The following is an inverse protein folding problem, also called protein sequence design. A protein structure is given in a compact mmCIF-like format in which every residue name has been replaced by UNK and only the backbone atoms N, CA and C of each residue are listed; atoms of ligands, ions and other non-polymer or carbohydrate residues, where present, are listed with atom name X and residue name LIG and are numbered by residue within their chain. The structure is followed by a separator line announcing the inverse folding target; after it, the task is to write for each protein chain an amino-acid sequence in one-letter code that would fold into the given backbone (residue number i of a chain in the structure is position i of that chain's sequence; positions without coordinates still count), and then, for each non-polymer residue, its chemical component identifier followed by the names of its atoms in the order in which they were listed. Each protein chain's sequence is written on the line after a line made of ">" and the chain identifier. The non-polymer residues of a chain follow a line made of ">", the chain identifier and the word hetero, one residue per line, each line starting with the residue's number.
data_IF_917057540816
#
_entry.id   IF_917057540816
#
_cell.length_a   1.000
_cell.length_b   1.000
_cell.length_c   1.000
_cell.angle_alpha   90.00
_cell.angle_beta   90.00
_cell.angle_gamma   90.00
#
_symmetry.space_group_name_H-M   'P 1'
#
loop_
_entity.id
_entity.type
_entity.pdbx_description
1 polymer ?
#
# COMPACT_ATOMS: atom_id res chain seq x y z
N UNK A 1 -10.46 -14.38 -30.24
CA UNK A 1 -9.81 -15.71 -29.32
C UNK A 1 -10.95 -15.86 -28.28
N UNK A 2 -11.68 -17.12 -28.33
CA UNK A 2 -12.12 -17.61 -27.06
C UNK A 2 -11.26 -18.51 -25.99
N UNK A 3 -10.87 -17.81 -25.04
CA UNK A 3 -9.91 -18.75 -23.92
C UNK A 3 -10.92 -19.50 -23.58
N UNK A 4 -10.49 -20.89 -23.82
CA UNK A 4 -11.25 -22.15 -23.55
C UNK A 4 -9.92 -21.96 -21.91
N UNK A 5 -11.24 -22.46 -20.88
CA UNK A 5 -10.07 -23.19 -19.89
C UNK A 5 -9.75 -24.50 -19.91
N UNK A 6 -8.79 -24.85 -19.51
CA UNK A 6 -8.31 -26.41 -20.20
C UNK A 6 -9.26 -27.12 -18.70
N UNK A 7 -9.64 -28.69 -19.11
CA UNK A 7 -10.73 -29.40 -18.38
C UNK A 7 -9.93 -29.64 -17.20
N UNK A 8 -8.65 -29.42 -16.88
CA UNK A 8 -7.90 -30.36 -15.68
C UNK A 8 -6.95 -28.85 -15.70
N UNK A 9 -7.07 -28.66 -14.44
CA UNK A 9 -6.66 -27.47 -13.54
C UNK A 9 -4.67 -27.81 -14.00
N UNK A 10 -4.06 -26.88 -14.29
CA UNK A 10 -2.79 -26.58 -14.37
C UNK A 10 -2.09 -27.31 -12.93
N UNK A 11 -1.67 -28.23 -13.00
CA UNK A 11 -0.96 -29.21 -11.80
C UNK A 11 0.23 -28.63 -11.44
N UNK A 12 0.67 -27.82 -10.67
CA UNK A 12 2.08 -27.33 -10.46
C UNK A 12 2.55 -28.67 -9.81
N UNK A 13 3.38 -29.64 -10.11
CA UNK A 13 4.08 -30.42 -9.39
C UNK A 13 5.13 -29.77 -7.94
N UNK A 14 4.61 -30.23 -7.28
CA UNK A 14 5.36 -30.05 -5.63
C UNK A 14 4.94 -28.08 -5.45
N UNK A 15 3.36 -27.80 -5.95
CA UNK A 15 2.62 -26.84 -5.08
C UNK A 15 2.05 -27.66 -3.97
N UNK A 16 1.49 -27.37 -2.86
CA UNK A 16 0.96 -27.59 -1.69
C UNK A 16 -0.65 -26.65 -1.85
N UNK A 17 -1.82 -27.18 -1.32
CA UNK A 17 -2.57 -26.82 -1.01
C UNK A 17 -2.40 -25.38 0.04
N UNK A 18 -2.63 -24.47 -0.56
CA UNK A 18 -2.80 -22.73 0.42
C UNK A 18 -3.65 -23.23 2.03
N UNK A 19 -3.24 -23.08 2.91
CA UNK A 19 -3.45 -22.66 4.38
C UNK A 19 -4.40 -21.93 4.10
N UNK A 20 -5.26 -22.48 5.21
CA UNK A 20 -6.78 -21.96 5.50
C UNK A 20 -6.67 -20.54 5.79
N UNK A 21 -7.37 -19.45 5.55
CA UNK A 21 -7.64 -18.29 6.15
C UNK A 21 -8.36 -19.26 7.70
N UNK A 22 -8.12 -18.17 8.71
CA UNK A 22 -7.10 -16.82 9.25
C UNK A 22 -5.74 -17.50 9.38
N UNK A 23 -5.04 -19.18 9.43
CA UNK A 23 -3.72 -19.49 9.70
C UNK A 23 -2.76 -19.01 8.68
N UNK A 24 -3.40 -18.83 7.49
CA UNK A 24 -2.59 -18.58 6.31
C UNK A 24 -2.09 -17.06 6.48
N UNK A 25 -2.72 -16.03 7.59
CA UNK A 25 -2.03 -14.59 7.23
C UNK A 25 -0.65 -15.56 8.37
N UNK A 26 -0.83 -16.51 9.56
CA UNK A 26 0.89 -15.81 10.13
C UNK A 26 1.34 -17.15 9.76
N UNK A 27 1.06 -18.23 8.53
CA UNK A 27 1.70 -19.19 7.73
C UNK A 27 1.46 -19.71 6.96
N UNK A 28 2.47 -19.83 6.06
CA UNK A 28 2.35 -20.49 4.78
C UNK A 28 3.78 -21.24 4.39
N UNK A 29 3.04 -22.44 3.50
CA UNK A 29 3.86 -23.40 3.12
C UNK A 29 5.41 -23.04 2.00
N UNK A 30 6.62 -23.57 3.40
CA UNK A 30 7.89 -23.13 2.19
C UNK A 30 7.91 -23.43 0.71
N UNK A 31 7.30 -24.84 0.60
CA UNK A 31 7.57 -25.10 -0.65
C UNK A 31 7.08 -24.51 -1.87
N UNK A 32 5.97 -23.37 -1.23
CA UNK A 32 5.05 -22.70 -2.95
C UNK A 32 5.41 -21.83 -3.13
N UNK A 33 7.30 -20.88 -1.83
CA UNK A 33 7.51 -19.38 -2.07
C UNK A 33 8.70 -19.61 -2.97
N UNK A 34 9.48 -20.30 -3.37
CA UNK A 34 10.58 -20.67 -3.66
C UNK A 34 11.66 -20.73 -4.60
N UNK A 35 11.81 -18.81 -4.27
CA UNK A 35 12.66 -17.98 -4.13
C UNK A 35 13.52 -17.75 -3.18
N UNK A 36 14.39 -18.52 -3.06
CA UNK A 36 15.64 -18.55 -2.46
C UNK A 36 16.42 -17.87 -1.93
N UNK A 37 16.88 -16.49 -2.87
CA UNK A 37 17.58 -15.21 -3.00
C UNK A 37 16.62 -14.17 -2.20
N UNK A 38 15.11 -13.83 -2.25
CA UNK A 38 13.82 -13.16 -1.08
C UNK A 38 14.47 -14.11 0.34
N UNK A 39 14.61 -15.10 0.58
CA UNK A 39 15.04 -15.67 2.00
C UNK A 39 15.95 -15.22 2.53
N UNK A 40 17.65 -15.13 1.37
CA UNK A 40 18.56 -14.60 2.06
C UNK A 40 18.43 -13.11 2.31
N UNK A 41 17.82 -12.23 1.16
CA UNK A 41 17.74 -10.80 1.67
C UNK A 41 17.05 -10.44 2.84
N UNK A 42 15.78 -11.03 2.77
CA UNK A 42 14.69 -10.25 4.15
C UNK A 42 14.79 -11.57 5.32
N UNK A 43 15.59 -12.18 5.13
CA UNK A 43 15.47 -13.29 6.54
C UNK A 43 16.71 -12.85 7.39
N UNK A 44 17.54 -11.48 7.39
CA UNK A 44 18.08 -10.66 8.18
C UNK A 44 17.27 -10.04 8.59
N UNK A 45 16.10 -8.90 7.95
CA UNK A 45 15.57 -8.20 8.62
C UNK A 45 14.19 -8.97 9.60
N UNK A 46 14.12 -9.92 10.05
CA UNK A 46 13.24 -10.96 10.67
C UNK A 46 11.76 -10.59 10.19
N UNK A 47 11.54 -10.63 9.19
CA UNK A 47 9.83 -10.56 8.48
C UNK A 47 9.36 -11.67 8.54
N UNK A 48 10.31 -12.90 8.66
CA UNK A 48 9.48 -13.94 8.52
C UNK A 48 10.56 -15.20 9.38
N UNK A 49 10.23 -16.37 10.08
CA UNK A 49 11.52 -17.40 10.29
C UNK A 49 10.84 -18.27 9.85
N UNK A 50 12.18 -19.16 9.29
CA UNK A 50 11.42 -20.90 8.83
C UNK A 50 11.11 -21.57 10.12
N UNK A 51 10.00 -21.99 10.38
CA UNK A 51 9.98 -23.24 11.37
C UNK A 51 9.39 -24.29 10.36
N UNK A 52 10.79 -25.42 10.18
CA UNK A 52 10.38 -26.49 9.74
C UNK A 52 9.93 -26.45 8.20
N UNK A 53 8.46 -26.90 7.81
CA UNK A 53 7.99 -26.62 6.06
C UNK A 53 7.45 -25.25 6.11
N UNK A 54 7.55 -24.65 7.23
CA UNK A 54 6.45 -23.47 7.02
C UNK A 54 7.46 -22.18 7.14
N UNK A 55 6.73 -21.01 6.41
CA UNK A 55 7.75 -19.69 6.54
C UNK A 55 6.43 -19.12 8.09
N UNK A 56 6.93 -19.10 8.90
CA UNK A 56 6.22 -17.82 10.47
C UNK A 56 6.20 -16.51 10.07
N UNK A 57 5.11 -15.51 10.12
CA UNK A 57 5.44 -14.23 10.47
C UNK A 57 4.96 -13.97 11.18
N UNK A 58 5.88 -13.30 12.65
CA UNK A 58 5.92 -12.83 13.74
C UNK A 58 5.59 -11.60 13.82
N UNK A 59 4.00 -11.08 13.48
CA UNK A 59 2.85 -9.89 13.39
C UNK A 59 3.97 -8.65 13.86
N UNK A 60 4.52 -8.99 15.29
CA UNK A 60 4.90 -8.44 16.06
C UNK A 60 6.33 -7.70 15.89
N UNK A 61 7.02 -8.77 15.49
CA UNK A 61 8.69 -8.06 15.08
C UNK A 61 8.76 -7.68 13.98
N UNK A 62 7.93 -7.60 12.59
CA UNK A 62 8.36 -6.88 11.62
C UNK A 62 8.66 -5.18 11.74
N UNK A 63 7.69 -4.57 10.81
CA UNK A 63 8.07 -2.63 10.78
C UNK A 63 7.31 -2.61 12.18
N UNK A 64 6.69 -2.96 12.79
CA UNK A 64 5.93 -2.64 14.40
C UNK A 64 5.70 -3.40 15.11
N UNK A 65 7.19 -3.08 16.48
CA UNK A 65 7.99 -4.27 17.65
C UNK A 65 6.99 -4.12 17.66
N UNK A 66 5.77 -3.31 18.00
CA UNK A 66 4.46 -3.43 19.39
C UNK A 66 3.16 -4.52 18.21
N UNK A 67 3.54 -4.80 17.28
CA UNK A 67 2.19 -5.57 16.52
C UNK A 67 1.45 -4.16 15.76
N UNK A 68 1.15 -4.76 14.36
CA UNK A 68 0.30 -4.27 13.63
C UNK A 68 -0.95 -4.05 13.98
N UNK A 69 -1.58 -4.10 14.52
CA UNK A 69 -2.70 -3.69 16.12
C UNK A 69 -2.59 -2.38 16.15
N UNK A 70 -1.42 -2.43 16.99
CA UNK A 70 -0.96 -1.00 17.81
C UNK A 70 -1.08 0.00 16.45
N UNK A 71 -0.67 -0.02 15.52
CA UNK A 71 -0.54 0.62 14.48
C UNK A 71 -1.43 1.05 13.55
N UNK A 72 -2.51 0.41 13.40
CA UNK A 72 -3.87 0.35 13.05
C UNK A 72 -4.63 1.36 14.15
N UNK A 73 -4.62 1.11 15.67
CA UNK A 73 -5.27 1.83 15.91
C UNK A 73 -4.95 3.61 16.46
N UNK A 74 -3.63 3.39 16.55
CA UNK A 74 -2.36 5.02 16.42
C UNK A 74 -2.92 5.58 14.90
N UNK A 75 -3.26 5.04 13.86
CA UNK A 75 -3.97 5.98 12.81
C UNK A 75 -5.42 6.31 12.95
N UNK A 76 -6.28 5.24 13.40
CA UNK A 76 -7.52 5.70 13.64
C UNK A 76 -7.82 6.39 15.23
N UNK A 77 -7.10 6.44 15.93
CA UNK A 77 -6.88 7.47 17.16
C UNK A 77 -6.02 8.87 16.47
N UNK A 78 -5.25 9.10 15.84
CA UNK A 78 -5.05 10.07 14.78
C UNK A 78 -5.97 10.82 14.24
N UNK A 79 -6.66 10.58 13.58
CA UNK A 79 -7.38 10.53 12.62
C UNK A 79 -8.77 9.51 12.66
N UNK A 80 -10.11 9.90 13.78
CA UNK A 80 -11.06 9.30 14.16
C UNK A 80 -11.95 8.91 12.99
N UNK A 81 -11.94 10.09 11.58
CA UNK A 81 -12.85 9.60 10.36
C UNK A 81 -11.97 8.58 9.48
N UNK A 82 -10.74 7.86 9.63
CA UNK A 82 -10.25 6.80 9.07
C UNK A 82 -11.35 5.92 9.56
N UNK A 83 -12.59 5.56 9.43
CA UNK A 83 -13.38 4.45 10.06
C UNK A 83 -13.17 3.21 9.06
N UNK A 84 -12.29 2.41 9.77
CA UNK A 84 -12.04 0.90 9.34
C UNK A 84 -13.56 -0.21 9.72
N UNK A 85 -13.75 -0.79 8.52
CA UNK A 85 -14.63 -1.30 8.65
C UNK A 85 -16.41 -0.91 7.88
N UNK A 86 -16.09 0.21 7.77
CA UNK A 86 -17.69 0.47 7.23
C UNK A 86 -17.97 0.85 6.28
N UNK A 87 -16.58 0.63 5.08
CA UNK A 87 -17.14 0.32 3.98
C UNK A 87 -15.80 0.29 3.06
N UNK A 88 -14.58 0.89 3.95
CA UNK A 88 -13.45 1.04 3.48
C UNK A 88 -12.34 0.16 2.64
N UNK A 89 -12.12 0.31 1.87
CA UNK A 89 -11.37 -0.19 0.53
C UNK A 89 -10.02 0.25 0.62
N UNK A 90 -8.89 0.12 1.47
CA UNK A 90 -7.75 0.25 1.33
C UNK A 90 -6.70 0.03 0.00
N UNK A 91 -5.75 0.83 -0.40
CA UNK A 91 -4.54 -0.03 -1.53
C UNK A 91 -3.63 0.48 -0.10
N UNK A 92 -2.77 -0.24 -0.04
CA UNK A 92 -1.49 -0.79 1.01
C UNK A 92 -0.28 -0.79 -0.14
N UNK A 93 0.28 0.16 -0.35
CA UNK A 93 1.57 0.45 -0.54
C UNK A 93 3.28 -0.23 -0.08
N UNK A 94 3.45 -1.41 -0.98
CA UNK A 94 3.98 -2.40 -0.03
C UNK A 94 4.69 -1.83 0.75
N UNK A 95 4.70 -1.89 2.44
CA UNK A 95 5.33 -2.43 3.09
C UNK A 95 5.13 -3.44 4.21
N UNK A 96 6.16 -4.66 4.26
CA UNK A 96 6.64 -5.78 4.97
C UNK A 96 5.11 -6.90 5.03
N UNK A 97 5.02 -7.50 3.14
CA UNK A 97 4.44 -8.50 2.95
C UNK A 97 2.95 -8.63 3.52
N UNK A 98 2.52 -7.44 2.87
CA UNK A 98 1.18 -6.84 3.05
C UNK A 98 0.57 -7.27 4.90
N UNK A 99 1.51 -7.70 5.70
CA UNK A 99 1.22 -7.34 6.78
C UNK A 99 0.07 -6.73 7.72
N UNK A 100 -0.27 -5.32 7.21
CA UNK A 100 -1.10 -3.84 7.92
C UNK A 100 -1.95 -4.83 6.60
N UNK A 101 -2.52 -5.05 6.34
CA UNK A 101 -3.45 -5.65 5.18
C UNK A 101 -4.25 -7.20 5.78
N UNK A 102 -3.16 -7.53 5.90
CA UNK A 102 -3.45 -8.87 7.03
C UNK A 102 -4.74 -8.47 8.25
N UNK A 103 -4.32 -7.83 8.76
CA UNK A 103 -4.55 -7.19 10.40
C UNK A 103 -5.53 -6.49 9.89
N UNK A 104 -5.69 -5.59 9.15
CA UNK A 104 -6.88 -4.87 8.66
C UNK A 104 -8.41 -5.86 8.32
N UNK A 105 -8.18 -7.02 7.89
CA UNK A 105 -9.05 -7.79 7.52
C UNK A 105 -10.00 -8.02 9.23
N UNK A 106 -9.44 -7.95 10.35
CA UNK A 106 -9.97 -8.39 11.53
C UNK A 106 -10.63 -6.74 11.76
N UNK A 107 -10.78 -6.04 11.17
CA UNK A 107 -11.47 -4.82 11.23
C UNK A 107 -12.64 -4.47 10.25
N UNK A 108 -12.90 -5.82 9.41
CA UNK A 108 -13.44 -5.80 8.10
C UNK A 108 -13.77 -4.65 7.14
N UNK A 109 -12.25 -4.20 6.92
CA UNK A 109 -11.57 -3.71 6.00
C UNK A 109 -11.26 -4.49 4.69
N UNK A 110 -11.62 -4.39 3.25
CA UNK A 110 -11.16 -5.13 2.75
C UNK A 110 -9.53 -4.70 2.11
N UNK A 111 -8.85 -5.51 1.78
CA UNK A 111 -6.94 -4.41 1.53
C UNK A 111 -6.69 -4.93 0.00
N UNK A 112 -6.08 -4.51 -0.63
CA UNK A 112 -5.45 -4.41 -2.13
C UNK A 112 -3.97 -4.24 -2.12
N UNK A 113 -2.91 -5.16 -1.83
CA UNK A 113 -1.65 -4.48 -1.73
C UNK A 113 -0.77 -4.35 -3.13
N UNK A 114 -0.27 -3.18 -3.16
CA UNK A 114 0.45 -3.21 -4.85
C UNK A 114 2.25 -3.14 -4.51
N UNK A 115 2.53 -4.01 -4.90
CA UNK A 115 4.09 -4.18 -5.22
C UNK A 115 4.76 -3.87 -6.14
N UNK A 116 6.06 -2.95 -6.19
CA UNK A 116 6.72 -2.89 -7.50
C UNK A 116 6.72 -4.22 -8.25
N UNK A 117 6.63 -4.55 -9.43
CA UNK A 117 7.70 -5.20 -10.30
C UNK A 117 9.08 -5.26 -10.47
N UNK A 118 9.81 -5.76 -8.31
CA UNK A 118 10.81 -5.09 -8.85
C UNK A 118 11.69 -6.77 -8.58
N UNK A 119 13.27 -6.78 -8.08
CA UNK A 119 14.06 -7.92 -7.33
C UNK A 119 12.78 -8.37 -6.15
N UNK A 120 12.14 -8.40 -6.39
CA UNK A 120 11.64 -8.59 -4.76
C UNK A 120 9.95 -8.97 -5.18
N UNK A 121 9.51 -9.60 -6.48
CA UNK A 121 8.37 -9.96 -7.19
C UNK A 121 7.76 -11.18 -6.11
N UNK A 122 8.85 -11.80 -5.29
CA UNK A 122 7.98 -12.59 -4.24
C UNK A 122 7.05 -11.94 -3.29
N UNK A 123 7.18 -10.82 -2.73
CA UNK A 123 6.03 -9.85 -2.43
C UNK A 123 5.02 -10.33 -2.24
N UNK A 124 4.37 -10.41 -3.82
CA UNK A 124 2.95 -10.21 -4.04
C UNK A 124 2.53 -11.62 -4.01
N UNK A 125 3.64 -13.17 -4.04
CA UNK A 125 3.90 -14.57 -3.76
C UNK A 125 3.33 -14.42 -2.52
N UNK A 126 3.72 -14.09 -1.68
CA UNK A 126 3.67 -13.90 -0.12
C UNK A 126 2.38 -13.85 0.63
N UNK A 127 2.21 -12.58 0.00
CA UNK A 127 0.58 -11.63 0.12
C UNK A 127 -0.53 -13.01 -0.25
N UNK A 128 -0.76 -13.18 -1.74
CA UNK A 128 -1.56 -14.15 -2.45
C UNK A 128 -1.82 -15.65 -1.32
N UNK A 129 -0.72 -16.47 -1.27
CA UNK A 129 -0.56 -17.53 0.03
C UNK A 129 -0.68 -17.11 0.93
N UNK A 130 -0.95 -16.17 2.04
CA UNK A 130 -1.44 -15.37 2.88
C UNK A 130 -3.24 -15.55 2.88
N UNK A 131 -3.29 -15.04 1.47
CA UNK A 131 -4.63 -15.20 1.52
C UNK A 131 -5.40 -13.52 1.52
N UNK A 132 -4.04 -12.89 1.19
CA UNK A 132 -4.20 -11.05 1.16
C UNK A 132 -4.12 -10.48 -0.33
N UNK A 133 -5.21 -10.14 -0.90
CA UNK A 133 -4.77 -9.68 -2.12
C UNK A 133 -4.09 -8.64 -2.15
N UNK A 134 -3.34 -9.31 -3.39
CA UNK A 134 -2.09 -8.28 -3.90
C UNK A 134 -1.93 -8.21 -5.53
N UNK A 135 -1.86 -7.20 -6.14
CA UNK A 135 -0.90 -7.42 -7.39
C UNK A 135 0.17 -6.91 -7.40
N UNK A 136 0.92 -7.41 -8.87
CA UNK A 136 2.00 -6.54 -9.02
C UNK A 136 2.07 -5.50 -10.00
N UNK A 137 2.51 -4.15 -9.88
CA UNK A 137 2.11 -3.06 -10.63
C UNK A 137 3.35 -2.30 -11.15
N UNK A 138 3.49 -2.00 -12.21
CA UNK A 138 4.85 -0.96 -12.02
C UNK A 138 4.48 0.58 -12.30
N UNK A 139 5.14 0.97 -10.80
CA UNK A 139 4.90 2.33 -10.26
C UNK A 139 5.53 3.05 -11.31
N UNK A 140 4.90 3.71 -11.85
CA UNK A 140 5.10 4.90 -13.16
C UNK A 140 4.44 5.10 -14.31
N UNK A 141 3.62 3.71 -14.20
CA UNK A 141 2.19 3.28 -15.08
C UNK A 141 1.16 3.70 -14.43
N UNK A 142 0.16 4.18 -15.43
CA UNK A 142 -1.65 4.13 -15.27
C UNK A 142 -1.90 2.44 -14.33
N UNK A 143 -2.82 2.29 -13.12
CA UNK A 143 -2.88 1.45 -12.21
C UNK A 143 -4.26 0.47 -12.71
N UNK A 144 -4.62 -0.28 -13.11
CA UNK A 144 -5.25 -1.16 -13.74
C UNK A 144 -6.99 -0.61 -13.19
N UNK A 145 -7.21 -0.13 -12.17
CA UNK A 145 -8.13 0.51 -11.80
C UNK A 145 -8.57 1.49 -12.82
N UNK A 146 -10.36 1.34 -11.99
CA UNK A 146 -11.19 2.37 -12.08
C UNK A 146 -10.52 3.60 -11.42
N UNK A 147 -11.39 5.28 -11.85
CA UNK A 147 -11.20 6.03 -11.08
C UNK A 147 -12.13 5.74 -9.46
N UNK A 148 -11.84 6.45 -8.62
CA UNK A 148 -12.81 6.37 -6.68
C UNK A 148 -12.84 4.92 -6.77
N UNK A 149 -12.01 4.36 -6.85
CA UNK A 149 -12.17 2.95 -6.08
C UNK A 149 -11.89 2.39 -4.46
N UNK A 150 -10.74 3.49 -4.27
CA UNK A 150 -10.00 3.47 -3.07
C UNK A 150 -10.72 4.43 -1.94
N UNK A 151 -11.02 4.27 -0.35
CA UNK A 151 -11.26 4.66 0.51
C UNK A 151 -10.17 5.71 1.35
N UNK A 152 -9.39 4.67 1.24
CA UNK A 152 -7.75 5.14 2.14
C UNK A 152 -6.90 4.56 0.90
N UNK A 153 -5.73 5.15 0.90
CA UNK A 153 -4.05 4.45 0.49
C UNK A 153 -3.06 4.82 1.65
N UNK A 154 -3.11 3.76 2.40
CA UNK A 154 -1.51 4.01 3.16
C UNK A 154 -0.21 3.52 2.36
N UNK A 155 0.43 3.77 2.73
CA UNK A 155 2.00 3.63 2.09
C UNK A 155 3.31 3.78 3.29
N UNK A 156 3.65 2.27 3.53
CA UNK A 156 4.05 2.72 4.75
C UNK A 156 5.89 2.29 4.72
N UNK A 157 6.62 3.13 4.41
CA UNK A 157 8.03 2.96 3.92
C UNK A 157 8.62 2.16 2.52
N UNK A 158 7.63 2.60 1.99
CA UNK A 158 6.77 2.41 0.59
C UNK A 158 8.54 2.64 -0.32
N UNK A 159 9.48 3.20 -0.32
CA UNK A 159 10.67 4.34 -0.98
C UNK A 159 10.31 4.30 -2.13
N UNK A 160 8.92 4.73 -2.34
CA UNK A 160 8.28 5.09 -3.47
C UNK A 160 8.61 6.63 -3.43
N UNK A 161 9.02 7.55 -4.66
CA UNK A 161 9.06 9.39 -4.75
C UNK A 161 8.14 9.80 -5.50
N UNK A 162 7.23 9.90 -4.55
CA UNK A 162 5.82 10.45 -4.52
C UNK A 162 6.25 12.11 -5.31
N UNK A 163 7.33 12.58 -4.94
CA UNK A 163 7.29 13.81 -5.87
C UNK A 163 8.17 13.95 -6.84
N UNK A 164 9.09 12.81 -7.23
CA UNK A 164 9.23 13.17 -8.95
C UNK A 164 8.51 12.96 -10.24
N UNK A 165 8.76 13.52 -11.03
CA UNK A 165 8.42 13.42 -12.01
C UNK A 165 6.90 14.37 -12.03
N UNK A 166 6.85 15.57 -11.51
CA UNK A 166 6.04 16.79 -11.54
C UNK A 166 5.38 16.16 -10.33
N UNK A 167 4.77 14.68 -9.62
CA UNK A 167 4.05 14.22 -8.74
C UNK A 167 2.61 13.45 -9.67
N UNK A 168 3.27 13.08 -11.08
CA UNK A 168 2.72 12.10 -11.50
C UNK A 168 1.73 10.56 -10.69
N UNK A 169 3.01 10.13 -9.84
CA UNK A 169 2.31 8.85 -8.90
C UNK A 169 1.47 9.60 -8.26
N UNK A 170 1.33 10.95 -7.56
CA UNK A 170 0.20 11.26 -6.55
C UNK A 170 -0.85 11.93 -7.53
N UNK A 171 -0.86 11.92 -8.70
CA UNK A 171 -2.34 12.53 -9.54
C UNK A 171 -2.83 11.09 -9.53
N UNK A 172 -1.59 9.83 -9.80
CA UNK A 172 -2.56 8.85 -10.09
C UNK A 172 -3.62 8.25 -8.70
N UNK A 173 -2.75 8.45 -8.04
CA UNK A 173 -3.42 7.92 -6.04
C UNK A 173 -4.61 9.03 -6.18
N UNK A 174 -4.42 10.22 -6.27
CA UNK A 174 -5.77 11.21 -6.74
C UNK A 174 -6.68 10.41 -7.44
N UNK A 175 -6.42 10.12 -8.39
CA UNK A 175 -7.61 9.15 -9.88
C UNK A 175 -8.00 7.92 -9.06
N UNK A 176 -7.46 7.13 -7.94
CA UNK A 176 -7.96 6.31 -7.48
C UNK A 176 -8.57 6.32 -5.95
N UNK A 177 -8.90 7.50 -5.63
CA UNK A 177 -9.08 7.84 -4.45
C UNK A 177 -10.21 8.67 -4.45
N UNK A 178 -11.54 8.09 -3.85
CA UNK A 178 -12.33 8.79 -3.72
C UNK A 178 -12.70 9.80 -3.06
N UNK A 179 -13.53 11.08 -3.92
CA UNK A 179 -13.60 12.29 -2.93
C UNK A 179 -13.86 11.80 -1.59
N UNK A 180 -13.44 13.01 -1.01
CA UNK A 180 -13.35 12.50 0.75
C UNK A 180 -12.17 11.78 1.25
N UNK A 181 -11.77 10.67 0.54
CA UNK A 181 -10.93 9.66 0.85
C UNK A 181 -9.81 10.23 1.11
N UNK A 182 -8.69 9.20 2.20
CA UNK A 182 -7.07 9.38 2.76
C UNK A 182 -6.41 8.53 2.30
N UNK A 183 -5.00 9.81 2.15
CA UNK A 183 -3.79 9.21 1.77
C UNK A 183 -3.14 9.59 3.33
N UNK A 184 -2.31 7.98 3.73
CA UNK A 184 -1.72 7.98 4.90
C UNK A 184 -0.34 7.77 4.82
N UNK A 185 0.57 8.57 4.52
CA UNK A 185 1.81 8.39 4.31
C UNK A 185 3.03 8.12 5.48
N UNK A 186 3.93 6.88 5.87
CA UNK A 186 4.33 6.89 6.57
C UNK A 186 5.87 6.49 6.40
N UNK A 187 6.69 7.73 6.05
CA UNK A 187 8.42 7.37 5.24
C UNK A 187 9.04 8.23 6.29
N UNK A 188 9.80 7.57 6.35
CA UNK A 188 11.16 8.69 6.82
C UNK A 188 11.35 9.97 6.90
N UNK A 189 10.67 10.83 5.57
CA UNK A 189 10.96 12.28 5.43
C UNK A 189 9.19 12.58 6.78
N UNK A 190 8.60 11.90 7.13
CA UNK A 190 7.69 12.39 8.07
C UNK A 190 8.49 12.47 9.00
N UNK A 191 9.06 11.64 9.96
CA UNK A 191 9.72 11.64 11.11
C UNK A 191 11.23 12.02 11.33
N UNK A 192 12.05 11.75 10.44
CA UNK A 192 13.42 12.37 10.57
C UNK A 192 13.74 13.47 9.81
N UNK A 193 14.39 14.21 10.90
CA UNK A 193 14.51 15.69 10.31
C UNK A 193 16.19 15.81 9.45
N UNK A 194 16.38 15.23 8.65
CA UNK A 194 17.76 14.98 7.32
C UNK A 194 17.51 15.93 6.17
N UNK A 195 18.36 16.87 6.10
CA UNK A 195 18.28 17.62 4.92
C UNK A 195 18.24 17.70 3.34
N UNK A 196 17.91 16.07 3.29
CA UNK A 196 17.48 15.24 2.08
C UNK A 196 15.93 14.91 2.71
N UNK A 197 15.55 14.62 3.52
CA UNK A 197 13.98 14.56 3.97
C UNK A 197 13.03 15.57 4.37
N UNK A 198 13.86 16.68 4.34
CA UNK A 198 13.28 17.57 5.29
C UNK A 198 12.86 18.41 3.51
N UNK A 199 13.91 18.00 2.12
CA UNK A 199 13.64 18.68 0.93
C UNK A 199 12.58 17.68 0.60
N UNK A 200 12.10 16.26 0.71
CA UNK A 200 11.43 15.53 0.19
C UNK A 200 9.87 16.10 0.85
N UNK A 201 9.71 16.31 2.19
CA UNK A 201 8.90 17.01 2.99
C UNK A 201 7.60 18.08 1.93
N UNK A 202 9.36 18.66 1.87
CA UNK A 202 8.21 20.20 1.58
C UNK A 202 8.05 20.04 -0.33
N UNK A 203 8.33 19.51 -0.70
CA UNK A 203 8.09 19.21 -2.09
C UNK A 203 7.10 18.11 -2.11
N UNK A 204 6.88 17.58 -1.46
CA UNK A 204 5.66 16.35 -0.91
C UNK A 204 4.52 17.23 -0.90
N UNK A 205 4.61 18.08 0.50
CA UNK A 205 3.86 19.78 0.81
C UNK A 205 2.81 20.80 -0.16
N UNK A 206 4.00 21.01 -1.46
CA UNK A 206 3.46 21.83 -2.13
C UNK A 206 3.42 21.12 -3.09
N UNK A 207 3.02 20.05 -3.37
CA UNK A 207 2.46 18.81 -4.38
C UNK A 207 1.14 18.61 -3.44
N UNK A 208 1.16 18.45 -3.00
CA UNK A 208 0.02 18.15 -2.01
C UNK A 208 -0.98 19.12 -2.14
N UNK A 209 -0.51 20.23 -1.30
CA UNK A 209 -1.15 21.77 -1.16
C UNK A 209 -1.80 22.07 -2.76
N UNK A 210 -0.78 22.14 -3.79
CA UNK A 210 -0.92 22.65 -5.27
C UNK A 210 -2.30 21.35 -5.64
N UNK A 211 -2.45 20.27 -5.69
CA UNK A 211 -3.66 19.04 -5.73
C UNK A 211 -4.58 19.82 -4.58
N UNK A 212 -4.68 20.53 -3.86
CA UNK A 212 -5.76 20.71 -2.78
C UNK A 212 -6.45 19.60 -1.83
N UNK A 213 -5.44 18.78 -1.39
CA UNK A 213 -5.22 18.18 -0.81
C UNK A 213 -5.05 19.16 1.02
N UNK A 214 -6.40 18.23 1.21
CA UNK A 214 -6.32 18.96 2.95
C UNK A 214 -5.08 17.90 3.93
N UNK A 215 -4.13 18.93 4.35
CA UNK A 215 -3.39 18.29 5.29
C UNK A 215 -4.07 18.27 6.67
N UNK A 216 -4.15 17.18 7.63
CA UNK A 216 -5.07 17.01 8.60
C UNK A 216 -4.02 17.16 9.84
N UNK A 217 -3.21 15.70 9.89
CA UNK A 217 -2.05 15.73 10.89
C UNK A 217 -0.74 15.47 10.49
N UNK A 218 0.35 15.21 11.32
CA UNK A 218 1.75 14.68 11.41
C UNK A 218 1.59 14.01 12.65
N UNK A 219 1.50 13.43 12.89
CA UNK A 219 1.61 12.42 14.19
C UNK A 219 2.90 11.38 14.27
N UNK A 220 3.91 11.38 15.54
CA UNK A 220 4.69 10.60 15.96
C UNK A 220 4.37 9.41 17.00
N UNK A 221 4.29 8.24 16.08
CA UNK A 221 4.25 7.11 17.67
C UNK A 221 5.56 6.94 17.88
N UNK A 222 5.75 7.35 19.77
CA UNK A 222 6.68 7.38 20.22
C UNK A 222 6.94 5.91 20.46
N UNK A 223 6.09 4.98 20.66
CA UNK A 223 6.48 3.14 20.72
C UNK A 223 7.40 3.08 19.74
N UNK A 224 6.86 2.75 18.44
CA UNK A 224 7.70 2.05 17.11
C UNK A 224 8.44 3.34 16.10
N UNK A 225 8.32 4.59 16.94
CA UNK A 225 9.31 5.82 16.73
C UNK A 225 9.25 5.72 14.94
N UNK A 226 7.46 5.58 14.73
CA UNK A 226 7.57 5.77 13.06
C UNK A 226 6.68 7.33 13.40
N UNK A 227 6.28 7.97 11.96
CA UNK A 227 5.55 9.18 11.69
C UNK A 227 4.63 8.74 10.91
N UNK A 228 3.38 9.50 10.88
CA UNK A 228 2.42 9.26 9.95
C UNK A 228 1.64 10.78 9.83
N UNK A 229 1.75 11.06 8.34
CA UNK A 229 1.34 12.20 8.08
C UNK A 229 -0.04 11.41 7.24
N UNK A 230 -1.49 12.46 7.64
CA UNK A 230 -2.68 11.80 6.63
C UNK A 230 -2.81 13.49 6.32
N UNK A 231 -3.68 12.95 4.87
CA UNK A 231 -3.75 14.27 3.85
C UNK A 231 -5.17 13.47 3.39
N UNK A 232 -6.22 14.79 3.07
CA UNK A 232 -7.63 13.93 2.09
C UNK A 232 -8.09 15.09 1.39
N UNK A 233 -8.08 14.09 0.26
CA UNK A 233 -9.13 14.51 -1.06
C UNK A 233 -10.39 15.35 -0.90
N UNK A 234 -10.07 16.70 -1.13
CA UNK A 234 -11.53 17.01 -0.84
C UNK A 234 -12.59 16.91 -1.74
N UNK A 235 -13.86 16.85 -1.31
CA UNK A 235 -14.99 16.48 -1.88
C UNK A 235 -15.28 17.10 -3.26
N UNK A 236 -14.88 18.06 -3.40
CA UNK A 236 -15.11 18.74 -4.52
C UNK A 236 -13.72 19.21 -5.70
N UNK A 237 -13.75 19.35 -7.22
CA UNK A 237 -12.67 19.97 -7.14
C UNK A 237 -12.53 21.28 -7.79
N UNK A 238 -13.31 22.09 -7.15
CA UNK A 238 -13.50 23.12 -7.42
C UNK A 238 -12.11 24.22 -7.29
N UNK A 239 -11.58 23.43 -6.53
CA UNK A 239 -9.92 24.06 -5.91
C UNK A 239 -9.13 23.24 -7.31
N UNK A 240 -9.00 22.37 -7.44
CA UNK A 240 -8.34 21.90 -8.53
C UNK A 240 -8.79 22.98 -10.11
N UNK A 241 -10.01 22.97 -10.25
CA UNK A 241 -10.10 23.92 -11.16
C UNK A 241 -10.06 25.14 -11.44
N UNK A 242 -9.88 26.00 -10.33
CA UNK A 242 -9.58 27.28 -10.20
C UNK A 242 -7.95 27.40 -10.11
N UNK A 243 -6.92 26.78 -10.15
CA UNK A 243 -5.74 27.06 -10.23
C UNK A 243 -5.29 27.66 -11.31
N UNK A 244 -4.53 28.94 -10.55
CA UNK A 244 -3.74 29.52 -11.96
C UNK A 244 -3.02 28.88 -12.62
N UNK A 245 -1.44 28.12 -11.78
CA UNK A 245 -0.75 27.26 -12.66
C UNK A 245 -1.41 25.76 -12.64
N UNK A 246 -1.76 24.97 -13.57
CA UNK A 246 -1.48 23.66 -13.49
C UNK A 246 -0.62 22.61 -13.88
N UNK A 247 0.21 22.46 -12.30
CA UNK A 247 1.41 22.04 -12.23
C UNK A 247 0.65 21.21 -10.89
N UNK A 248 0.21 19.84 -11.21
CA UNK A 248 1.34 19.04 -12.37
C UNK A 248 -0.35 19.13 -13.01
N UNK A 249 -0.02 19.02 -14.79
CA UNK A 249 -0.86 19.16 -15.55
C UNK A 249 -2.12 18.38 -15.55
N UNK A 250 -3.29 18.62 -15.67
CA UNK A 250 -4.24 17.80 -16.48
C UNK A 250 -4.70 16.73 -17.59
N UNK A 251 -4.64 15.80 -17.30
CA UNK A 251 -5.09 14.95 -18.73
C UNK A 251 -6.24 15.94 -19.54
N UNK A 252 -6.34 15.71 -20.33
CA UNK A 252 -7.24 16.30 -21.36
C UNK A 252 -8.26 15.62 -21.92
N UNK A 253 -9.64 16.39 -22.34
CA UNK A 253 -10.96 15.86 -23.14
C UNK A 253 -11.48 14.36 -23.17
N UNK A 254 -10.11 13.84 -24.00
CA UNK A 254 -9.74 12.38 -24.36
C UNK A 254 -9.42 11.53 -23.29
N UNK A 255 -8.91 12.01 -22.49
CA UNK A 255 -8.32 10.52 -21.10
C UNK A 255 -9.62 10.14 -20.25
N UNK A 256 -10.21 9.16 -20.59
CA UNK A 256 -11.09 8.73 -19.30
C UNK A 256 -10.58 8.36 -18.58
N UNK A 257 -11.06 8.57 -16.84
CA UNK A 257 -10.78 8.32 -15.94
C UNK A 257 -10.62 6.76 -15.79
N UNK A 258 -11.84 6.72 -16.16
CA UNK A 258 -12.14 4.99 -15.81
C UNK A 258 -11.57 3.84 -16.59
N UNK A 259 -10.96 4.46 -17.83
CA UNK A 259 -10.64 3.28 -18.97
C UNK A 259 -9.31 2.91 -17.83
N UNK A 260 -9.10 1.74 -17.89
CA UNK A 260 -7.87 0.94 -17.28
C UNK A 260 -6.65 0.66 -18.69
N UNK A 261 -7.27 1.39 -19.57
CA UNK A 261 -6.24 1.25 -21.08
C UNK A 261 -7.25 2.30 -21.94
#
# INVERSE_FOLDING_TARGET
>A
MERHCPEEPPTCPGFRSPIRWPKSRDQIWYSNVSHTKLVQYKGHQNWFNVSGEHFVFPGDRTQFKHGALHYIDFIQEAHKDVAWGKRTRVDVGSGVVASFGGYLFERDVLTMSFAPKDEHEAQVQFAVERGIPAISVVMGTRLPFPSRVFDAVHCARCRVPWHIEGGKLLLELNRLLQPGGYFVWSATPVYQELPEDVKIWEAMSALTRSMCCKYFNKVKDRINRVGVAIFQKLMDNRCYDGRSTANPPLCGDCDNPDAAW
#
